data_IF_398731976850
#
_entry.id   IF_398731976850
#
_cell.length_a   1.000
_cell.length_b   1.000
_cell.length_c   1.000
_cell.angle_alpha   90.00
_cell.angle_beta   90.00
_cell.angle_gamma   90.00
#
_symmetry.space_group_name_H-M   'P 1'
#
loop_
_entity.id
_entity.type
_entity.pdbx_description
1 polymer ?
#
# COMPACT_ATOMS: atom_id res chain seq x y z
N UNK A 1 -4.30 20.25 1.00
CA UNK A 1 -2.89 18.70 0.63
C UNK A 1 -2.63 19.38 -0.95
N UNK A 2 -1.56 18.59 -1.43
CA UNK A 2 -0.83 18.82 -2.66
C UNK A 2 -1.21 17.21 -3.37
N UNK A 3 -1.70 17.79 -4.61
CA UNK A 3 -2.06 16.27 -5.29
C UNK A 3 -1.01 16.16 -5.85
N UNK A 4 -0.27 14.63 -5.74
CA UNK A 4 1.04 14.21 -6.39
C UNK A 4 0.90 14.10 -7.75
N UNK A 5 1.87 15.06 -8.14
CA UNK A 5 2.08 15.06 -9.77
C UNK A 5 2.61 13.70 -9.93
N UNK A 6 2.70 13.12 -11.23
CA UNK A 6 3.04 11.85 -11.40
C UNK A 6 4.27 11.30 -11.26
N UNK A 7 5.14 12.78 -11.33
CA UNK A 7 7.00 12.38 -10.80
C UNK A 7 6.69 12.58 -9.35
N UNK A 8 6.16 12.99 -8.50
CA UNK A 8 6.24 13.33 -7.16
C UNK A 8 5.44 11.52 -6.68
N UNK A 9 4.26 11.46 -7.19
CA UNK A 9 4.24 9.87 -6.86
C UNK A 9 5.47 9.15 -7.31
N UNK A 10 5.41 9.28 -8.14
CA UNK A 10 6.85 7.72 -8.30
C UNK A 10 7.94 7.74 -7.43
N UNK A 11 8.59 9.37 -7.30
CA UNK A 11 9.09 9.75 -6.24
C UNK A 11 8.79 8.99 -4.69
N UNK A 12 7.34 9.08 -4.58
CA UNK A 12 6.58 8.43 -2.91
C UNK A 12 6.55 6.75 -3.04
N UNK A 13 6.14 6.82 -4.30
CA UNK A 13 6.38 4.99 -4.40
C UNK A 13 7.73 4.55 -3.97
N UNK A 14 8.69 5.37 -4.88
CA UNK A 14 10.00 5.01 -4.76
C UNK A 14 10.48 4.63 -3.39
N UNK A 15 10.24 5.94 -2.23
CA UNK A 15 10.52 6.31 -0.93
C UNK A 15 9.78 5.34 -0.14
N UNK A 16 8.42 4.63 -0.27
CA UNK A 16 7.91 3.39 0.52
C UNK A 16 8.77 2.04 0.01
N UNK A 17 8.77 1.84 -1.24
CA UNK A 17 9.28 0.64 -1.46
C UNK A 17 10.55 0.70 -0.76
N UNK A 18 11.55 1.87 -0.76
CA UNK A 18 13.06 1.44 0.03
C UNK A 18 11.93 1.21 1.51
N UNK A 19 11.26 2.03 2.15
CA UNK A 19 10.74 1.88 3.68
C UNK A 19 10.29 0.21 4.26
N UNK A 20 9.58 0.10 3.61
CA UNK A 20 8.84 -1.40 3.22
C UNK A 20 9.82 -2.27 2.94
N UNK A 21 11.06 -2.15 2.30
CA UNK A 21 12.10 -3.10 2.27
C UNK A 21 13.00 -3.42 3.20
N UNK A 22 13.36 -2.07 3.68
CA UNK A 22 14.00 -2.20 5.34
C UNK A 22 12.87 -2.67 6.74
N UNK A 23 12.22 -2.23 6.80
CA UNK A 23 11.18 -3.15 7.62
C UNK A 23 10.83 -4.29 7.69
N UNK A 24 10.41 -5.20 5.94
CA UNK A 24 10.50 -6.22 6.25
C UNK A 24 11.58 -7.13 5.98
N UNK A 25 12.84 -6.57 5.40
CA UNK A 25 14.32 -7.39 5.86
C UNK A 25 14.65 -7.21 7.79
N UNK A 26 14.38 -6.14 8.55
CA UNK A 26 14.07 -5.89 9.62
C UNK A 26 13.50 -7.16 10.70
N UNK A 27 12.23 -7.19 9.99
CA UNK A 27 11.30 -8.36 10.38
C UNK A 27 11.71 -9.70 10.12
N UNK A 28 12.30 -10.12 9.29
CA UNK A 28 12.64 -11.09 9.11
C UNK A 28 13.77 -11.27 9.60
N UNK A 29 15.21 -10.86 10.31
CA UNK A 29 15.91 -10.65 10.75
C UNK A 29 15.54 -11.27 12.28
N UNK A 30 14.48 -10.65 12.82
CA UNK A 30 13.96 -10.32 14.22
C UNK A 30 13.18 -11.84 14.41
N UNK A 31 12.80 -12.24 13.24
CA UNK A 31 11.93 -13.74 13.32
C UNK A 31 13.14 -14.75 13.34
N UNK A 32 14.11 -14.76 12.90
CA UNK A 32 15.61 -15.89 12.91
C UNK A 32 16.31 -15.48 14.64
N UNK A 33 16.03 -14.93 15.38
CA UNK A 33 16.69 -14.66 16.60
C UNK A 33 15.96 -14.93 17.64
N UNK A 34 16.12 -14.99 19.03
CA UNK A 34 15.18 -14.70 20.16
C UNK A 34 15.00 -13.97 20.34
N UNK A 35 14.69 -12.56 19.78
CA UNK A 35 14.06 -11.35 19.93
C UNK A 35 12.88 -11.85 20.71
N UNK A 36 12.39 -10.32 21.70
CA UNK A 36 11.01 -10.10 22.41
C UNK A 36 10.06 -9.56 20.70
N UNK A 37 9.06 -10.45 20.87
CA UNK A 37 8.02 -10.68 19.57
C UNK A 37 7.24 -9.59 20.11
N UNK A 38 7.21 -9.35 21.29
CA UNK A 38 6.36 -8.09 22.11
C UNK A 38 6.78 -6.57 21.36
N UNK A 39 7.91 -6.52 21.60
CA UNK A 39 8.59 -5.06 20.97
C UNK A 39 8.83 -5.32 19.55
N UNK A 40 9.07 -5.93 18.60
CA UNK A 40 8.78 -6.46 17.24
C UNK A 40 7.21 -6.23 16.73
N UNK A 41 6.29 -6.56 17.74
CA UNK A 41 5.08 -6.61 17.34
C UNK A 41 4.33 -5.02 17.95
N UNK A 42 5.34 -4.22 18.60
CA UNK A 42 4.72 -2.67 19.01
C UNK A 42 5.64 -2.07 17.43
N UNK A 43 6.82 -2.24 17.25
CA UNK A 43 7.22 -1.54 16.46
C UNK A 43 6.47 -1.73 14.99
N UNK A 44 5.95 -2.98 14.66
CA UNK A 44 5.29 -3.47 13.48
C UNK A 44 4.04 -2.54 13.40
N UNK A 45 3.13 -2.63 14.63
CA UNK A 45 2.10 -1.64 14.73
C UNK A 45 2.28 -0.18 14.68
N UNK A 46 3.86 0.72 14.94
CA UNK A 46 4.15 2.09 14.92
C UNK A 46 4.57 2.02 13.26
N UNK A 47 4.85 1.18 12.46
CA UNK A 47 5.24 1.40 11.32
C UNK A 47 4.07 1.31 10.57
N UNK A 48 2.96 0.54 11.06
CA UNK A 48 1.67 -0.01 10.20
C UNK A 48 0.81 1.49 10.12
N UNK A 49 0.87 2.37 11.21
CA UNK A 49 -0.11 3.46 11.79
C UNK A 49 0.83 4.77 11.27
N UNK A 50 1.78 5.06 11.41
CA UNK A 50 2.53 6.10 11.49
C UNK A 50 3.32 6.10 10.07
N UNK A 51 2.99 4.79 8.75
CA UNK A 51 3.78 5.48 7.47
C UNK A 51 3.06 4.81 6.63
N UNK A 52 2.90 3.23 6.64
CA UNK A 52 2.55 2.59 5.81
C UNK A 52 0.70 2.47 5.39
N UNK A 53 -0.12 3.00 6.39
CA UNK A 53 -1.50 2.73 6.02
C UNK A 53 -1.73 4.04 5.13
N UNK A 54 -1.09 5.01 5.47
CA UNK A 54 -1.16 6.60 4.88
C UNK A 54 -0.98 6.70 3.23
N UNK A 55 0.00 5.88 3.36
CA UNK A 55 1.14 5.12 2.20
C UNK A 55 -0.15 4.01 1.47
N UNK A 56 -0.60 3.44 1.86
CA UNK A 56 -1.52 2.09 1.01
C UNK A 56 -2.41 3.58 0.43
N UNK A 57 -3.14 4.24 1.10
CA UNK A 57 -4.24 5.07 1.09
C UNK A 57 -4.18 6.13 -0.28
N UNK A 58 -2.58 6.96 -0.35
CA UNK A 58 -2.73 7.70 -1.42
C UNK A 58 -2.41 6.91 -2.83
N UNK A 59 -1.73 5.81 -2.44
CA UNK A 59 -1.94 4.59 -3.65
C UNK A 59 -2.98 4.46 -4.31
N UNK A 60 -3.51 3.76 -3.36
CA UNK A 60 -5.00 3.55 -3.62
C UNK A 60 -6.20 4.18 -4.57
N UNK A 61 -5.76 6.18 -4.05
CA UNK A 61 -6.25 7.40 -4.51
C UNK A 61 -6.09 7.27 -6.26
N UNK A 62 -4.26 7.13 -5.95
CA UNK A 62 -3.76 7.69 -7.29
C UNK A 62 -4.35 6.35 -8.34
N UNK A 63 -4.18 5.45 -8.11
CA UNK A 63 -4.56 4.21 -9.13
C UNK A 63 -6.21 4.30 -9.58
N UNK A 64 -7.10 4.69 -8.57
CA UNK A 64 -8.30 5.28 -8.94
C UNK A 64 -8.70 5.70 -9.55
N UNK A 65 -7.58 7.19 -9.83
CA UNK A 65 -8.12 8.21 -10.53
C UNK A 65 -7.38 8.18 -12.32
N UNK A 66 -6.25 6.78 -12.15
CA UNK A 66 -5.69 7.07 -13.04
C UNK A 66 -5.33 5.58 -13.86
N UNK A 67 -6.02 4.65 -13.52
CA UNK A 67 -6.38 3.04 -13.93
C UNK A 67 -7.55 2.73 -13.68
N UNK A 68 -7.80 1.80 -14.74
CA UNK A 68 -9.61 1.73 -15.04
C UNK A 68 -9.21 0.60 -13.39
N UNK A 69 -10.49 0.57 -12.88
CA UNK A 69 -10.84 0.15 -11.56
C UNK A 69 -11.07 -1.96 -11.84
N UNK A 70 -11.35 -2.10 -13.45
CA UNK A 70 -11.30 -3.23 -13.88
C UNK A 70 -9.99 -4.07 -14.28
N UNK A 71 -8.71 -3.26 -13.80
CA UNK A 71 -7.28 -3.91 -13.93
C UNK A 71 -6.95 -5.09 -13.03
N UNK A 72 -6.84 -6.30 -13.29
CA UNK A 72 -6.40 -7.14 -12.31
C UNK A 72 -5.50 -6.77 -11.30
N UNK A 73 -4.52 -5.79 -11.87
CA UNK A 73 -3.36 -5.39 -10.97
C UNK A 73 -3.68 -4.32 -9.94
N UNK A 74 -4.49 -3.29 -9.78
CA UNK A 74 -5.04 -2.58 -9.06
C UNK A 74 -6.02 -3.63 -8.11
N UNK A 75 -7.02 -4.38 -8.89
CA UNK A 75 -7.59 -5.01 -7.21
C UNK A 75 -6.62 -6.02 -6.75
N UNK A 76 -5.59 -6.39 -7.47
CA UNK A 76 -4.32 -6.87 -6.51
C UNK A 76 -3.92 -6.53 -5.30
N UNK A 77 -3.61 -4.76 -5.69
CA UNK A 77 -2.77 -4.20 -5.03
C UNK A 77 -3.81 -3.85 -3.54
N UNK A 78 -4.91 -3.76 -4.12
CA UNK A 78 -6.26 -3.47 -3.25
C UNK A 78 -6.36 -4.58 -1.57
N UNK A 79 -6.06 -6.00 -2.58
CA UNK A 79 -6.47 -6.99 -2.16
C UNK A 79 -4.90 -7.11 -0.82
N UNK A 80 -3.80 -6.94 -1.17
CA UNK A 80 -2.77 -6.81 -0.61
C UNK A 80 -2.58 -5.76 0.89
N UNK A 81 -3.33 -4.91 0.32
CA UNK A 81 -3.24 -3.68 1.03
C UNK A 81 -4.51 -4.28 2.57
N UNK A 82 -5.40 -4.65 1.94
CA UNK A 82 -6.95 -5.13 3.16
C UNK A 82 -6.50 -6.55 4.06
N UNK A 83 -5.30 -7.47 2.91
CA UNK A 83 -4.87 -8.19 3.82
C UNK A 83 -3.57 -7.79 4.86
N UNK A 84 -2.54 -6.65 4.31
CA UNK A 84 -2.07 -6.31 5.30
C UNK A 84 -2.26 -5.50 6.79
N UNK A 85 -3.77 -4.66 6.33
CA UNK A 85 -4.02 -4.05 7.49
C UNK A 85 -4.75 -4.56 8.69
N UNK A 86 -5.60 -6.34 8.10
CA UNK A 86 -5.54 -7.14 8.81
C UNK A 86 -4.17 -7.79 9.84
N UNK A 87 -3.28 -8.15 9.60
CA UNK A 87 -2.31 -8.67 10.12
C UNK A 87 -1.78 -7.48 10.80
N UNK A 88 -1.73 -6.83 10.72
CA UNK A 88 -1.33 -5.49 11.52
C UNK A 88 -2.14 -4.82 13.00
N UNK A 89 -3.27 -5.00 12.63
CA UNK A 89 -4.85 -4.51 13.55
C UNK A 89 -5.40 -5.46 14.26
N UNK A 90 -5.16 -7.24 13.85
CA UNK A 90 -5.84 -8.15 14.63
C UNK A 90 -5.05 -9.20 14.86
N UNK A 91 -3.72 -9.22 15.43
CA UNK A 91 -2.74 -10.53 15.97
C UNK A 91 -3.56 -11.50 16.61
N UNK A 92 -3.58 -12.65 16.67
CA UNK A 92 -3.92 -13.55 17.07
C UNK A 92 -3.00 -14.31 18.12
N UNK A 93 -1.88 -14.43 17.00
CA UNK A 93 -1.01 -15.23 17.47
C UNK A 93 0.46 -14.44 17.10
N UNK A 94 1.62 -13.63 17.80
CA UNK A 94 2.29 -12.93 17.56
C UNK A 94 3.09 -13.22 16.52
N UNK A 95 3.86 -14.37 16.53
CA UNK A 95 4.83 -14.93 15.82
C UNK A 95 4.40 -14.80 14.32
N UNK A 96 2.77 -15.97 14.57
CA UNK A 96 2.30 -16.32 13.24
C UNK A 96 1.68 -15.04 12.37
N UNK A 97 1.97 -13.82 13.04
CA UNK A 97 1.25 -12.81 12.54
C UNK A 97 2.35 -12.15 11.97
N UNK A 98 3.76 -11.66 12.93
CA UNK A 98 4.98 -11.01 11.73
C UNK A 98 5.51 -11.50 11.05
N UNK A 99 5.13 -13.42 10.74
CA UNK A 99 5.65 -14.28 9.72
C UNK A 99 5.19 -13.82 8.99
N UNK A 100 3.30 -14.03 8.77
CA UNK A 100 2.52 -12.81 7.64
C UNK A 100 3.01 -12.14 7.17
N UNK A 101 3.02 -11.29 7.99
CA UNK A 101 3.74 -9.22 7.65
C UNK A 101 4.69 -9.74 6.59
N UNK A 102 5.29 -10.37 7.05
CA UNK A 102 6.96 -10.44 6.45
C UNK A 102 6.83 -10.61 5.12
N UNK A 103 5.90 -11.72 5.07
CA UNK A 103 5.62 -12.65 3.62
C UNK A 103 5.22 -12.12 2.51
N UNK A 104 3.93 -10.74 3.87
CA UNK A 104 2.31 -10.15 2.66
C UNK A 104 3.51 -9.20 1.92
N UNK A 105 4.72 -8.29 2.88
CA UNK A 105 5.43 -7.52 2.38
C UNK A 105 6.26 -8.12 1.41
N UNK A 106 7.18 -8.85 1.05
CA UNK A 106 7.75 -9.29 0.21
C UNK A 106 7.05 -9.38 -1.29
N UNK A 107 5.44 -10.09 -0.75
CA UNK A 107 4.86 -10.43 -2.01
C UNK A 107 4.64 -9.09 -2.44
N UNK A 108 4.17 -7.77 -1.96
CA UNK A 108 3.59 -6.72 -2.36
C UNK A 108 5.08 -5.90 -2.81
N UNK A 109 6.13 -5.69 -2.11
CA UNK A 109 7.15 -4.63 -3.21
C UNK A 109 7.82 -5.96 -4.27
N UNK A 110 7.86 -7.51 -4.44
CA UNK A 110 8.14 -8.01 -5.61
C UNK A 110 6.89 -7.82 -6.96
N UNK A 111 5.46 -7.25 -6.22
CA UNK A 111 4.04 -7.11 -7.12
C UNK A 111 4.67 -5.50 -7.81
N UNK A 112 5.06 -4.72 -7.11
CA UNK A 112 5.01 -3.58 -6.83
C UNK A 112 6.46 -3.21 -8.05
N UNK A 113 7.57 -4.01 -7.32
CA UNK A 113 8.87 -4.14 -8.91
C UNK A 113 8.28 -4.33 -10.16
N UNK A 114 7.64 -5.51 -10.40
CA UNK A 114 7.45 -5.91 -11.71
C UNK A 114 6.19 -5.52 -12.34
N UNK A 115 5.22 -4.79 -11.39
CA UNK A 115 4.07 -4.61 -12.18
C UNK A 115 3.50 -3.11 -12.27
N UNK A 116 3.96 -2.46 -10.83
CA UNK A 116 3.84 -0.81 -10.92
C UNK A 116 4.71 -0.08 -11.43
N UNK A 117 5.87 -0.41 -11.10
CA UNK A 117 7.39 0.21 -11.78
C UNK A 117 6.97 -0.26 -13.31
N UNK A 118 6.24 -1.19 -14.21
CA UNK A 118 6.44 -0.89 -15.54
C UNK A 118 5.38 0.00 -15.80
N UNK A 119 4.02 0.02 -15.01
CA UNK A 119 2.78 0.98 -15.34
C UNK A 119 3.30 2.18 -15.31
N UNK A 120 4.01 2.85 -14.11
CA UNK A 120 4.46 4.01 -13.97
C UNK A 120 5.47 4.80 -15.28
N UNK A 121 6.16 3.52 -15.94
CA UNK A 121 7.17 4.01 -17.12
C UNK A 121 6.24 3.99 -18.51
N UNK A 122 4.99 3.36 -18.73
CA UNK A 122 4.63 2.91 -19.87
C UNK A 122 3.62 4.36 -19.76
N UNK A 123 3.52 4.90 -21.12
CA UNK A 123 3.59 6.29 -21.57
C UNK A 123 2.38 6.00 -22.04
N UNK A 124 1.43 4.76 -22.42
CA UNK A 124 0.05 4.63 -22.70
C UNK A 124 -1.24 4.30 -21.83
N UNK A 125 -0.55 4.90 -19.97
CA UNK A 125 -1.52 5.26 -19.35
C UNK A 125 -2.21 6.80 -19.94
N UNK A 126 -3.05 7.09 -20.36
CA UNK A 126 -3.47 8.00 -21.27
C UNK A 126 -3.71 7.95 -19.40
N UNK A 127 -2.96 8.94 -18.51
CA UNK A 127 -3.92 9.44 -17.29
C UNK A 127 -5.25 9.80 -17.84
N UNK A 128 -5.99 9.91 -17.60
CA UNK A 128 -7.60 10.34 -18.01
C UNK A 128 -7.28 12.11 -17.32
N UNK A 129 -7.12 12.76 -18.39
CA UNK A 129 -7.09 14.37 -18.33
C UNK A 129 -7.06 15.00 -17.20
N UNK A 130 -5.83 15.57 -16.92
CA UNK A 130 -5.73 16.51 -15.99
C UNK A 130 -6.94 16.82 -15.27
N UNK A 131 -6.65 15.76 -14.16
CA UNK A 131 -8.01 16.05 -12.72
C UNK A 131 -7.63 17.06 -12.35
N UNK A 132 -7.76 18.22 -12.27
CA UNK A 132 -8.51 19.54 -11.06
C UNK A 132 -8.23 18.82 -10.19
N UNK A 133 -8.31 19.80 -8.79
CA UNK A 133 -8.44 19.46 -7.62
C UNK A 133 -9.73 19.42 -7.42
N UNK A 134 -11.06 20.16 -8.10
CA UNK A 134 -12.01 20.05 -7.62
C UNK A 134 -12.52 18.34 -7.95
N UNK A 135 -12.46 18.11 -9.01
CA UNK A 135 -12.56 16.99 -9.62
C UNK A 135 -11.88 15.54 -8.78
N UNK A 136 -10.50 15.54 -8.20
CA UNK A 136 -10.14 14.77 -7.01
C UNK A 136 -11.21 14.66 -6.01
N UNK A 137 -11.48 15.87 -5.18
CA UNK A 137 -12.27 15.60 -4.24
C UNK A 137 -13.17 15.01 -4.66
N UNK A 138 -13.77 15.13 -5.58
CA UNK A 138 -15.37 14.84 -5.97
C UNK A 138 -15.06 12.91 -5.92
N UNK A 139 -14.41 12.55 -7.42
CA UNK A 139 -14.54 11.53 -7.51
C UNK A 139 -14.34 10.63 -6.43
N UNK A 140 -13.24 11.05 -5.50
CA UNK A 140 -12.06 10.58 -4.17
C UNK A 140 -13.86 10.07 -3.72
N UNK A 141 -14.53 11.03 -3.03
CA UNK A 141 -15.68 11.15 -2.28
C UNK A 141 -16.64 10.54 -2.76
N UNK A 142 -16.96 10.28 -4.07
CA UNK A 142 -17.91 9.15 -4.95
C UNK A 142 -17.52 7.65 -4.65
N UNK A 143 -15.84 7.27 -5.11
CA UNK A 143 -15.66 6.17 -5.15
C UNK A 143 -15.33 5.65 -3.64
N UNK A 144 -14.76 6.34 -2.59
CA UNK A 144 -14.83 5.61 -1.27
C UNK A 144 -16.40 6.04 -0.97
N UNK A 145 -17.44 6.36 -1.06
CA UNK A 145 -18.85 6.44 -0.64
C UNK A 145 -19.51 5.36 -0.85
N UNK A 146 -19.54 5.30 -2.48
CA UNK A 146 -19.64 3.68 -2.72
C UNK A 146 -18.97 2.66 -2.32
N UNK A 147 -17.53 2.40 -2.25
CA UNK A 147 -16.91 1.38 -1.38
C UNK A 147 -17.70 1.02 0.33
N UNK A 148 -17.70 2.27 0.59
CA UNK A 148 -18.22 2.23 2.04
C UNK A 148 -19.82 1.96 2.28
N UNK A 149 -20.82 1.83 0.92
CA UNK A 149 -21.92 1.20 1.13
C UNK A 149 -22.03 -0.39 0.81
N UNK A 150 -21.11 -1.06 -0.09
CA UNK A 150 -20.85 -2.41 -0.30
C UNK A 150 -20.03 -2.65 0.79
N UNK A 151 -19.20 -2.33 1.70
CA UNK A 151 -19.15 -3.30 2.75
C UNK A 151 -19.92 -3.85 3.89
N UNK A 152 -20.19 -5.16 4.15
CA UNK A 152 -21.53 -5.56 5.21
C UNK A 152 -20.59 -5.44 6.66
#
# INVERSE_FOLDING_TARGET
MIVPTSQSLKDLIKTDYHCVYVFSSSLREYLKTESDLTKVNEYAQWFWKEYFEEQCLVEEQFFALHLSEDLPDFKKILAQHRRLKRLFTSPKNLFKALNRIEEELDAHLKFEERTLKFWLKDKTIRMKNHVDWHDFESINREYFQKKRKVSP
#
